data_IF_202583901352
#
_entry.id   IF_202583901352
#
_cell.length_a   1.000
_cell.length_b   1.000
_cell.length_c   1.000
_cell.angle_alpha   90.00
_cell.angle_beta   90.00
_cell.angle_gamma   90.00
#
_symmetry.space_group_name_H-M   'P 1'
#
loop_
_entity.id
_entity.type
_entity.pdbx_description
1 polymer ?
#
# COMPACT_ATOMS: atom_id res chain seq x y z
N UNK A 1 -8.01 3.68 30.88
CA UNK A 1 -7.13 4.49 30.89
C UNK A 1 -7.28 5.09 32.24
N UNK A 2 -6.35 5.46 32.63
CA UNK A 2 -5.87 6.33 34.00
C UNK A 2 -4.94 7.53 33.84
N UNK A 3 -5.51 8.67 34.07
CA UNK A 3 -4.96 9.78 34.39
C UNK A 3 -4.61 10.70 35.48
N UNK A 4 -4.29 11.16 35.90
CA UNK A 4 -3.52 11.91 37.41
C UNK A 4 -3.06 13.20 37.06
N UNK A 5 -3.20 14.02 38.20
CA UNK A 5 -2.67 15.50 38.00
C UNK A 5 -2.62 15.82 39.11
N UNK A 6 -1.41 17.20 39.36
CA UNK A 6 -1.63 17.85 40.59
C UNK A 6 -2.71 18.85 41.14
N UNK A 7 -2.76 19.56 42.17
CA UNK A 7 -3.67 21.13 42.01
C UNK A 7 -3.16 21.44 41.88
N UNK A 8 -4.00 23.37 41.58
CA UNK A 8 -3.15 24.08 40.68
C UNK A 8 -1.86 24.93 41.42
N UNK A 9 -1.24 24.90 40.95
CA UNK A 9 -0.16 26.16 42.00
C UNK A 9 -0.44 27.03 42.58
N UNK A 10 -1.14 27.87 42.27
CA UNK A 10 -1.78 28.92 42.94
C UNK A 10 -3.65 28.87 43.42
N UNK A 11 -3.31 29.14 44.59
CA UNK A 11 -5.06 28.65 45.29
C UNK A 11 -5.91 27.33 44.80
N UNK A 12 -4.78 26.26 45.63
CA UNK A 12 -5.30 24.92 45.59
C UNK A 12 -6.52 24.91 46.48
N UNK A 13 -6.61 25.63 47.40
CA UNK A 13 -7.65 25.15 48.67
C UNK A 13 -9.29 25.65 48.16
N UNK A 14 -9.19 27.13 46.65
CA UNK A 14 -10.34 27.37 45.78
C UNK A 14 -10.73 25.60 45.56
N UNK A 15 -9.94 25.01 44.78
CA UNK A 15 -10.81 24.09 44.06
C UNK A 15 -12.09 22.92 44.63
N UNK A 16 -13.02 23.46 44.00
CA UNK A 16 -14.53 22.22 44.67
C UNK A 16 -14.34 21.41 44.19
N UNK A 17 -14.08 21.37 42.69
CA UNK A 17 -14.58 20.51 41.51
C UNK A 17 -13.48 20.15 40.28
N UNK A 18 -12.76 19.45 39.79
CA UNK A 18 -12.61 19.60 38.46
C UNK A 18 -13.18 18.49 37.24
N UNK A 19 -13.13 19.58 35.94
CA UNK A 19 -13.70 19.24 34.71
C UNK A 19 -12.81 18.78 33.91
N UNK A 20 -12.84 17.58 33.82
CA UNK A 20 -11.86 16.64 32.39
C UNK A 20 -12.58 16.62 31.39
N UNK A 21 -11.67 17.15 30.61
CA UNK A 21 -12.31 17.17 29.11
C UNK A 21 -11.53 16.10 28.18
N UNK A 22 -12.40 15.09 27.44
CA UNK A 22 -11.92 14.22 26.56
C UNK A 22 -12.31 14.52 25.19
N UNK A 23 -11.39 14.76 24.30
CA UNK A 23 -11.75 14.99 22.78
C UNK A 23 -11.47 13.62 22.27
N UNK A 24 -12.65 13.34 21.09
CA UNK A 24 -11.98 12.90 19.84
C UNK A 24 -12.76 13.47 18.47
N UNK A 25 -12.04 12.93 17.28
CA UNK A 25 -12.46 13.96 16.09
C UNK A 25 -13.68 14.02 15.90
N UNK A 26 -14.44 13.59 16.54
CA UNK A 26 -16.07 13.69 16.86
C UNK A 26 -16.61 14.29 17.81
N UNK A 27 -16.42 13.95 18.90
CA UNK A 27 -17.64 14.39 20.22
C UNK A 27 -16.32 15.12 21.02
N UNK A 28 -16.93 15.95 21.84
CA UNK A 28 -16.22 16.38 23.68
C UNK A 28 -17.08 15.51 24.17
N UNK A 29 -16.50 14.84 25.14
CA UNK A 29 -16.77 14.77 26.93
C UNK A 29 -16.54 14.90 27.92
N UNK A 30 -17.14 15.50 28.94
CA UNK A 30 -17.15 16.12 30.24
C UNK A 30 -17.04 15.52 31.14
N UNK A 31 -16.38 15.19 31.82
CA UNK A 31 -16.13 14.37 33.39
C UNK A 31 -15.82 15.03 34.80
N UNK A 32 -16.83 15.44 35.45
CA UNK A 32 -16.67 15.63 36.45
C UNK A 32 -16.04 14.86 37.96
N UNK A 33 -14.93 15.54 38.62
CA UNK A 33 -14.99 14.92 39.96
C UNK A 33 -14.09 15.63 40.64
N UNK A 34 -14.08 14.93 42.11
CA UNK A 34 -13.47 15.55 43.06
C UNK A 34 -11.73 15.18 43.64
N UNK A 35 -11.33 14.05 42.83
CA UNK A 35 -10.15 13.34 43.01
C UNK A 35 -9.30 14.22 41.99
N UNK A 36 -7.91 13.65 42.45
CA UNK A 36 -7.14 14.14 41.08
C UNK A 36 -6.81 12.96 40.19
N UNK A 37 -7.25 12.22 40.01
CA UNK A 37 -7.32 11.03 38.93
C UNK A 37 -8.77 11.25 38.56
N UNK A 38 -8.87 10.45 37.41
CA UNK A 38 -10.11 9.96 36.79
C UNK A 38 -9.74 9.34 35.65
N UNK A 39 -10.68 7.57 35.73
CA UNK A 39 -10.22 6.60 34.92
C UNK A 39 -11.11 6.81 33.84
N UNK A 40 -11.22 6.49 32.77
CA UNK A 40 -11.97 6.19 31.38
C UNK A 40 -11.99 5.12 31.05
N UNK A 41 -13.34 4.69 30.50
CA UNK A 41 -13.52 3.46 30.74
C UNK A 41 -14.54 3.62 29.48
N UNK A 42 -14.57 2.02 28.59
CA UNK A 42 -14.95 2.70 27.33
C UNK A 42 -15.13 3.72 26.37
N UNK A 43 -13.74 3.77 26.34
CA UNK A 43 -12.76 4.34 25.01
C UNK A 43 -12.99 3.71 23.59
N UNK A 44 -13.05 4.21 22.60
CA UNK A 44 -13.82 3.52 21.59
C UNK A 44 -12.18 3.34 21.12
N UNK A 45 -12.14 1.88 20.46
CA UNK A 45 -10.28 1.57 20.16
C UNK A 45 -10.14 2.27 18.56
N UNK A 46 -8.67 1.90 18.55
CA UNK A 46 -8.03 2.44 17.02
C UNK A 46 -7.97 4.42 16.51
N UNK A 47 -8.19 4.87 18.23
CA UNK A 47 -9.34 6.35 18.22
C UNK A 47 -7.87 7.31 18.66
N UNK A 48 -7.63 8.54 18.44
CA UNK A 48 -6.44 9.13 19.06
C UNK A 48 -7.11 10.14 19.60
N UNK A 49 -7.31 10.44 21.50
CA UNK A 49 -7.92 11.19 22.43
C UNK A 49 -6.92 12.27 22.85
N UNK A 50 -7.27 13.62 22.80
CA UNK A 50 -6.83 14.73 24.03
C UNK A 50 -7.57 14.83 24.98
N UNK A 51 -6.98 14.87 26.23
CA UNK A 51 -7.28 15.14 27.45
C UNK A 51 -6.90 16.43 28.23
N UNK A 52 -7.27 17.49 28.49
CA UNK A 52 -7.29 18.57 29.42
C UNK A 52 -8.02 18.69 30.76
N UNK A 53 -8.06 19.18 31.86
CA UNK A 53 -8.44 19.16 33.21
C UNK A 53 -8.22 20.52 33.24
N UNK A 54 -9.24 21.14 33.75
CA UNK A 54 -10.01 22.73 33.98
C UNK A 54 -10.50 22.39 35.99
N UNK A 55 -10.11 22.93 36.81
CA UNK A 55 -10.13 23.13 38.05
C UNK A 55 -10.93 24.44 38.18
N UNK A 56 -12.49 24.19 38.86
CA UNK A 56 -13.16 24.97 39.48
C UNK A 56 -13.69 25.19 40.94
N UNK A 57 -13.80 26.58 41.47
CA UNK A 57 -14.03 26.95 42.45
C UNK A 57 -15.72 26.31 42.60
N UNK A 58 -16.10 27.19 43.82
CA UNK A 58 -17.56 26.84 44.13
C UNK A 58 -18.18 27.68 43.43
N UNK A 59 -17.63 28.73 43.31
CA UNK A 59 -18.39 29.37 42.27
C UNK A 59 -18.51 29.30 40.78
N UNK A 60 -19.62 28.94 40.12
CA UNK A 60 -19.19 28.37 38.81
C UNK A 60 -18.47 29.64 37.63
N UNK A 61 -18.58 30.53 37.90
CA UNK A 61 -17.56 32.00 37.14
C UNK A 61 -16.03 31.57 37.36
N UNK A 62 -15.59 30.91 38.40
CA UNK A 62 -14.25 31.05 38.73
C UNK A 62 -13.59 29.61 38.35
N UNK A 63 -12.65 29.76 37.48
CA UNK A 63 -11.93 29.02 36.47
C UNK A 63 -10.32 28.63 36.64
N UNK A 64 -9.68 27.59 36.85
CA UNK A 64 -8.16 27.82 36.07
C UNK A 64 -8.06 27.64 34.96
N UNK A 65 -6.94 28.06 34.42
CA UNK A 65 -6.71 28.15 32.90
C UNK A 65 -6.79 26.64 32.77
N UNK A 66 -6.75 25.74 31.30
CA UNK A 66 -6.19 24.54 30.94
C UNK A 66 -5.24 24.13 31.45
N UNK A 67 -5.05 22.70 31.88
CA UNK A 67 -3.93 22.01 31.85
C UNK A 67 -3.77 21.73 30.55
N UNK A 68 -1.84 20.92 30.46
CA UNK A 68 -1.99 20.70 29.04
C UNK A 68 -2.40 19.73 28.88
N UNK A 69 -2.23 19.61 27.06
CA UNK A 69 -3.10 18.81 27.04
C UNK A 69 -2.80 17.17 26.68
N UNK A 70 -2.79 16.19 27.19
CA UNK A 70 -2.36 14.43 26.95
C UNK A 70 -3.13 14.18 25.63
N UNK A 71 -2.28 13.53 24.83
CA UNK A 71 -2.45 13.06 23.89
C UNK A 71 -2.06 11.31 24.48
N UNK A 72 -2.95 10.65 24.01
CA UNK A 72 -3.00 9.03 23.67
C UNK A 72 -4.07 9.05 22.67
N UNK A 73 -3.87 7.60 22.35
CA UNK A 73 -4.75 6.54 21.64
C UNK A 73 -4.82 5.59 22.13
N UNK A 74 -6.13 4.99 21.74
CA UNK A 74 -6.44 3.71 22.26
C UNK A 74 -5.98 2.71 20.52
N UNK A 75 -5.41 1.74 21.33
CA UNK A 75 -5.59 0.28 20.26
C UNK A 75 -6.54 -0.71 20.74
N UNK A 76 -7.22 -1.52 19.94
CA UNK A 76 -7.44 -2.21 20.11
C UNK A 76 -6.61 -3.22 21.16
N UNK A 77 -6.52 -3.34 22.58
CA UNK A 77 -5.78 -4.28 23.61
C UNK A 77 -6.66 -5.25 23.36
N UNK A 78 -6.79 -6.35 22.45
CA UNK A 78 -6.66 -7.35 21.85
C UNK A 78 -7.00 -7.73 20.47
N UNK A 79 -5.79 -7.19 19.77
CA UNK A 79 -5.30 -7.86 18.51
C UNK A 79 -4.67 -9.29 19.14
N UNK A 80 -5.30 -10.44 19.15
CA UNK A 80 -4.85 -11.77 19.27
C UNK A 80 -3.79 -11.70 17.72
N UNK A 81 -3.84 -11.01 16.81
CA UNK A 81 -3.34 -10.76 15.95
C UNK A 81 -2.26 -10.44 15.28
N UNK A 82 -1.37 -10.34 14.16
CA UNK A 82 -0.14 -9.84 14.01
C UNK A 82 -0.22 -7.99 13.72
N UNK A 83 0.55 -7.61 14.47
CA UNK A 83 0.92 -5.89 14.11
C UNK A 83 1.14 -5.55 12.49
N UNK A 84 1.64 -6.34 11.96
CA UNK A 84 1.67 -6.19 10.36
C UNK A 84 1.66 -7.94 9.45
N UNK A 85 0.66 -7.80 8.56
CA UNK A 85 0.26 -8.49 7.59
C UNK A 85 0.69 -8.30 6.13
N UNK A 86 1.14 -9.30 5.69
CA UNK A 86 1.62 -9.26 4.37
C UNK A 86 1.07 -10.45 3.36
N UNK A 87 0.71 -10.67 2.48
CA UNK A 87 0.42 -11.61 1.57
C UNK A 87 1.27 -11.03 0.13
N UNK A 88 2.13 -12.03 -0.35
CA UNK A 88 2.86 -12.34 -1.14
C UNK A 88 2.62 -13.80 -2.10
N UNK A 89 2.18 -13.37 -3.31
CA UNK A 89 2.07 -13.90 -4.46
C UNK A 89 3.58 -14.33 -5.34
N UNK A 90 3.32 -15.83 -5.61
CA UNK A 90 4.86 -15.77 -6.66
C UNK A 90 4.41 -16.95 -6.89
N UNK A 91 5.11 -17.70 -8.52
CA UNK A 91 4.82 -18.83 -9.41
C UNK A 91 6.10 -19.29 -8.38
N UNK A 92 5.26 -21.10 -8.05
CA UNK A 92 5.61 -21.97 -8.01
C UNK A 92 7.19 -22.56 -8.18
N UNK A 93 7.37 -22.10 -9.27
CA UNK A 93 8.51 -22.19 -9.86
C UNK A 93 10.02 -20.95 -9.81
N UNK A 94 9.53 -20.10 -8.92
CA UNK A 94 10.48 -18.96 -8.46
C UNK A 94 11.33 -19.31 -7.61
N UNK A 95 12.28 -18.81 -7.86
CA UNK A 95 13.85 -19.03 -7.54
C UNK A 95 14.31 -17.98 -6.14
N UNK A 96 13.52 -17.23 -6.33
CA UNK A 96 14.09 -15.79 -5.34
C UNK A 96 12.88 -15.24 -4.39
N UNK A 97 13.00 -14.48 -3.56
CA UNK A 97 11.91 -14.11 -2.78
C UNK A 97 12.53 -13.06 -1.46
N UNK A 98 11.87 -11.99 -1.39
CA UNK A 98 11.95 -11.24 -0.47
C UNK A 98 11.07 -10.89 0.49
N UNK A 99 10.34 -11.40 1.57
CA UNK A 99 9.55 -11.25 2.54
C UNK A 99 9.42 -9.48 3.36
N UNK A 100 9.08 -8.33 3.15
CA UNK A 100 9.31 -7.44 3.65
C UNK A 100 8.34 -7.57 5.42
N UNK A 101 8.67 -6.68 6.26
CA UNK A 101 8.31 -7.05 7.66
C UNK A 101 8.66 -6.01 8.36
N UNK A 102 7.31 -4.74 9.28
CA UNK A 102 8.08 -3.77 10.17
C UNK A 102 6.81 -3.90 11.21
N UNK A 103 7.79 -3.76 12.52
CA UNK A 103 6.97 -3.63 13.79
C UNK A 103 6.88 -2.22 14.34
N UNK A 104 6.95 -1.67 15.52
CA UNK A 104 7.28 -0.67 16.27
C UNK A 104 8.25 -1.22 17.38
N UNK A 105 9.44 -0.68 17.11
CA UNK A 105 10.78 -0.97 17.69
C UNK A 105 10.30 -1.25 18.82
N UNK A 106 10.73 -2.30 20.11
CA UNK A 106 11.05 -2.84 21.30
C UNK A 106 11.94 -2.65 21.60
N UNK A 107 12.72 -3.02 22.29
CA UNK A 107 14.35 -3.44 23.19
C UNK A 107 15.49 -3.56 22.29
N UNK A 108 14.73 -4.64 21.48
CA UNK A 108 16.29 -4.95 20.31
C UNK A 108 16.28 -4.35 19.09
N UNK A 109 17.36 -4.02 18.51
CA UNK A 109 17.66 -3.91 17.16
C UNK A 109 17.64 -4.90 16.19
N UNK A 110 17.17 -5.83 16.64
CA UNK A 110 17.24 -7.40 15.34
C UNK A 110 15.91 -7.81 15.37
N UNK A 111 15.52 -8.11 14.53
CA UNK A 111 14.50 -9.31 13.78
C UNK A 111 14.51 -10.53 13.50
N UNK A 112 13.87 -11.74 14.34
CA UNK A 112 13.78 -13.03 14.41
C UNK A 112 12.55 -12.95 13.30
N UNK A 113 13.13 -14.27 12.27
CA UNK A 113 11.98 -14.59 11.31
C UNK A 113 11.95 -16.19 11.94
N UNK A 114 10.85 -16.38 12.09
CA UNK A 114 10.79 -18.15 12.01
C UNK A 114 9.33 -18.17 10.98
N UNK A 115 9.67 -20.06 10.57
CA UNK A 115 8.41 -20.13 9.53
C UNK A 115 7.37 -21.56 10.33
N UNK A 116 6.56 -21.11 9.88
CA UNK A 116 5.29 -21.96 10.35
C UNK A 116 5.49 -23.70 10.09
N UNK A 117 5.49 -24.66 10.81
CA UNK A 117 5.96 -25.79 10.69
C UNK A 117 5.17 -26.76 10.99
N UNK A 118 4.02 -27.34 10.28
CA UNK A 118 3.20 -27.53 11.18
C UNK A 118 2.30 -26.70 11.89
N UNK A 119 2.04 -27.18 13.22
CA UNK A 119 1.64 -25.99 14.64
C UNK A 119 2.47 -25.47 15.16
N UNK A 120 3.93 -25.63 14.94
CA UNK A 120 4.98 -24.98 15.58
C UNK A 120 5.66 -23.70 14.82
N UNK A 121 6.36 -22.67 15.21
CA UNK A 121 7.25 -22.24 14.42
C UNK A 121 8.29 -22.39 14.45
N UNK A 122 9.87 -22.09 13.46
CA UNK A 122 11.44 -22.74 13.29
C UNK A 122 11.42 -21.77 12.65
N UNK A 123 12.68 -20.96 13.79
CA UNK A 123 13.68 -20.12 13.24
C UNK A 123 13.89 -20.65 12.01
N UNK A 124 13.95 -19.31 11.08
CA UNK A 124 14.68 -19.65 9.54
C UNK A 124 16.19 -18.98 9.70
N UNK A 125 16.60 -19.88 9.11
CA UNK A 125 18.42 -20.23 9.12
C UNK A 125 18.80 -20.74 8.27
N UNK A 126 19.85 -20.78 7.99
CA UNK A 126 21.26 -21.52 7.11
C UNK A 126 21.60 -20.71 5.87
N UNK A 127 22.57 -20.97 4.99
CA UNK A 127 22.77 -19.99 4.17
C UNK A 127 22.18 -19.26 2.67
N UNK A 128 20.92 -20.22 2.37
CA UNK A 128 19.90 -19.85 1.74
C UNK A 128 18.99 -18.53 2.09
N UNK A 129 18.98 -18.38 3.08
CA UNK A 129 18.33 -16.99 3.84
C UNK A 129 18.89 -16.13 4.46
N UNK A 130 19.04 -14.81 4.10
CA UNK A 130 19.28 -13.32 4.02
C UNK A 130 18.53 -12.45 5.24
N UNK A 131 18.86 -12.17 5.86
CA UNK A 131 17.80 -11.02 7.16
C UNK A 131 18.81 -9.95 6.83
N UNK A 132 17.94 -8.57 6.69
CA UNK A 132 18.45 -7.64 6.99
C UNK A 132 17.90 -6.76 7.62
N UNK A 133 17.76 -6.03 8.54
CA UNK A 133 17.35 -5.17 9.74
C UNK A 133 17.98 -4.10 9.63
N UNK A 134 17.40 -2.88 10.43
CA UNK A 134 17.47 -1.67 10.57
C UNK A 134 16.17 -0.95 11.51
N UNK A 135 16.58 -0.07 12.10
CA UNK A 135 15.92 0.67 12.91
C UNK A 135 15.79 2.16 11.88
N UNK A 136 14.13 2.52 11.74
CA UNK A 136 14.04 3.92 11.02
C UNK A 136 13.50 4.94 12.36
N UNK A 137 14.35 5.82 11.98
CA UNK A 137 13.09 6.85 13.19
C UNK A 137 12.49 8.09 11.98
N UNK A 138 11.38 7.77 13.22
CA UNK A 138 10.95 9.17 12.49
C UNK A 138 10.67 10.13 13.85
N UNK A 139 11.75 11.32 13.28
CA UNK A 139 11.75 12.74 14.08
C UNK A 139 10.86 12.98 14.40
N UNK A 140 9.40 13.22 13.93
CA UNK A 140 8.55 13.97 14.40
C UNK A 140 7.69 13.61 15.62
N UNK A 141 7.51 12.21 15.43
CA UNK A 141 6.24 11.09 15.95
C UNK A 141 7.44 10.43 17.65
N UNK A 142 8.24 10.12 17.70
CA UNK A 142 9.14 9.58 18.58
C UNK A 142 9.01 8.41 18.54
N UNK A 143 8.34 7.89 17.92
CA UNK A 143 8.26 6.33 17.73
C UNK A 143 9.28 5.76 16.35
N UNK A 144 10.49 4.52 17.00
CA UNK A 144 11.24 4.34 16.34
C UNK A 144 10.28 2.96 15.34
N UNK A 145 10.80 2.38 14.38
CA UNK A 145 10.18 1.61 13.63
C UNK A 145 11.49 0.52 13.31
N UNK A 146 11.34 -0.74 13.62
CA UNK A 146 12.24 -1.58 13.34
C UNK A 146 11.70 -2.43 11.73
N UNK A 147 12.42 -2.14 10.58
CA UNK A 147 12.15 -2.80 9.36
C UNK A 147 13.09 -4.14 9.15
N UNK A 148 12.54 -4.90 8.39
CA UNK A 148 13.63 -5.98 8.27
C UNK A 148 12.99 -6.83 6.80
N UNK A 149 13.63 -7.25 5.94
CA UNK A 149 13.59 -8.13 5.16
C UNK A 149 14.40 -9.61 5.06
N UNK A 150 13.20 -10.32 4.95
CA UNK A 150 14.04 -12.04 4.54
C UNK A 150 14.25 -12.38 3.12
N UNK A 151 15.07 -12.39 2.78
CA UNK A 151 15.82 -13.19 1.45
C UNK A 151 15.51 -14.65 1.55
N UNK A 152 14.83 -14.97 0.38
CA UNK A 152 14.69 -16.36 0.02
C UNK A 152 15.79 -16.83 -1.18
N UNK A 153 16.80 -17.41 -1.07
CA UNK A 153 17.56 -18.21 -2.24
C UNK A 153 17.19 -19.24 -2.40
N UNK A 154 17.00 -19.57 -3.45
CA UNK A 154 16.88 -21.15 -4.26
C UNK A 154 15.43 -21.77 -3.65
N UNK A 155 14.42 -20.58 -3.58
CA UNK A 155 12.97 -21.20 -3.19
C UNK A 155 12.57 -21.95 -3.70
N UNK A 156 11.62 -23.33 -2.86
CA UNK A 156 11.39 -24.57 -4.09
C UNK A 156 9.82 -24.32 -3.20
N UNK A 157 8.94 -25.47 -3.42
CA UNK A 157 8.11 -25.55 -3.42
C UNK A 157 7.43 -25.65 -1.67
N UNK A 158 8.52 -25.76 -0.48
CA UNK A 158 8.55 -26.14 0.65
C UNK A 158 8.19 -25.20 1.40
N UNK A 159 8.77 -23.74 1.25
CA UNK A 159 8.98 -22.34 1.40
C UNK A 159 7.87 -21.58 1.53
N UNK A 160 6.77 -22.32 0.37
CA UNK A 160 5.42 -21.79 0.97
C UNK A 160 4.70 -21.71 1.95
N UNK A 161 4.20 -20.73 2.32
CA UNK A 161 3.69 -21.08 3.84
C UNK A 161 3.78 -19.93 4.54
N UNK A 162 3.27 -19.55 5.74
CA UNK A 162 3.34 -18.46 7.02
C UNK A 162 4.71 -18.28 7.35
N UNK A 163 5.04 -17.33 7.03
CA UNK A 163 6.32 -17.02 8.22
C UNK A 163 5.79 -15.58 8.96
N UNK A 164 6.84 -15.86 10.04
CA UNK A 164 6.42 -14.77 11.63
C UNK A 164 7.61 -13.87 11.55
N UNK A 165 7.48 -12.61 12.11
CA UNK A 165 8.68 -11.83 11.97
C UNK A 165 8.55 -11.10 13.44
N UNK A 166 9.50 -11.21 14.40
CA UNK A 166 9.04 -10.55 16.00
C UNK A 166 10.14 -9.88 15.97
N UNK A 167 10.20 -9.03 17.11
CA UNK A 167 11.29 -8.72 17.67
C UNK A 167 12.34 -9.55 18.57
N UNK A 168 13.75 -9.46 18.44
CA UNK A 168 14.48 -10.14 19.57
C UNK A 168 14.45 -10.00 20.96
N UNK A 169 13.70 -9.11 20.89
CA UNK A 169 13.81 -8.91 23.05
C UNK A 169 12.23 -8.92 23.18
N UNK A 170 11.04 -9.03 22.33
CA UNK A 170 9.83 -9.65 22.93
C UNK A 170 9.19 -9.99 21.75
N UNK A 171 8.50 -11.41 22.17
CA UNK A 171 7.83 -12.05 21.35
C UNK A 171 5.79 -11.23 21.04
N UNK A 172 5.97 -10.19 22.19
CA UNK A 172 4.20 -10.14 21.95
C UNK A 172 3.61 -9.42 20.69
N UNK A 173 4.70 -8.91 20.15
CA UNK A 173 4.74 -7.63 19.43
C UNK A 173 5.39 -8.73 17.82
N UNK A 174 4.09 -8.87 16.90
CA UNK A 174 4.45 -9.78 15.79
C UNK A 174 3.93 -9.40 14.34
N UNK A 175 4.73 -9.50 13.21
CA UNK A 175 4.59 -9.45 11.91
C UNK A 175 4.23 -10.97 11.33
N UNK A 176 3.11 -11.51 10.55
CA UNK A 176 2.87 -12.11 9.95
C UNK A 176 2.77 -12.29 8.26
N UNK A 177 3.59 -13.05 7.24
CA UNK A 177 3.56 -12.64 5.91
C UNK A 177 3.29 -13.93 5.33
N UNK A 178 1.90 -14.20 4.41
CA UNK A 178 1.77 -15.26 4.03
C UNK A 178 2.36 -15.29 2.32
N UNK A 179 3.24 -16.55 1.94
CA UNK A 179 4.02 -16.76 0.95
C UNK A 179 3.40 -17.78 -0.07
N UNK A 180 2.38 -17.29 -0.75
CA UNK A 180 1.31 -18.12 -1.42
C UNK A 180 2.12 -18.52 -2.69
N UNK A 181 1.66 -19.50 -3.32
CA UNK A 181 2.24 -19.94 -4.17
C UNK A 181 1.47 -19.58 -5.33
N UNK A 182 1.18 -18.79 -6.68
CA UNK A 182 0.16 -18.98 -7.63
C UNK A 182 1.04 -18.14 -8.66
N UNK A 183 0.03 -18.31 -10.05
CA UNK A 183 0.26 -18.37 -11.22
C UNK A 183 -0.97 -17.19 -12.09
N UNK A 184 -0.94 -16.10 -12.46
CA UNK A 184 -1.92 -14.92 -13.04
C UNK A 184 -1.95 -15.37 -14.08
N UNK A 185 -1.29 -16.34 -14.91
CA UNK A 185 -1.67 -17.24 -15.86
C UNK A 185 -2.69 -18.26 -15.89
N UNK A 186 -2.83 -18.85 -14.76
CA UNK A 186 -4.02 -19.52 -14.64
C UNK A 186 -5.27 -19.73 -14.25
N UNK A 187 -5.19 -18.16 -13.73
CA UNK A 187 -6.28 -17.40 -13.05
C UNK A 187 -7.32 -17.09 -14.46
N UNK A 188 -8.59 -16.61 -14.00
CA UNK A 188 -9.32 -16.52 -15.10
C UNK A 188 -9.17 -15.02 -14.79
N UNK A 189 -9.49 -14.10 -16.10
CA UNK A 189 -9.10 -13.04 -16.50
C UNK A 189 -10.01 -11.76 -15.56
N UNK A 190 -9.78 -10.91 -14.86
CA UNK A 190 -10.55 -10.30 -14.05
C UNK A 190 -11.67 -9.26 -15.27
N UNK A 191 -12.95 -9.19 -14.52
CA UNK A 191 -14.04 -8.66 -15.39
C UNK A 191 -14.08 -7.37 -16.45
N UNK A 192 -12.84 -6.54 -16.03
CA UNK A 192 -12.67 -5.58 -16.68
C UNK A 192 -11.05 -5.83 -16.59
N UNK A 193 -11.00 -5.06 -18.03
CA UNK A 193 -9.16 -4.85 -18.40
C UNK A 193 -8.49 -3.46 -16.85
N UNK A 194 -7.40 -3.41 -17.15
CA UNK A 194 -6.98 -2.91 -16.15
C UNK A 194 -7.17 -1.36 -16.86
N UNK A 195 -7.34 -0.53 -15.67
CA UNK A 195 -7.56 1.09 -16.20
C UNK A 195 -6.86 1.68 -16.90
N UNK A 196 -6.92 2.40 -17.59
CA UNK A 196 -5.40 3.55 -18.51
C UNK A 196 -5.18 4.39 -17.09
N UNK A 197 -3.88 5.27 -17.70
CA UNK A 197 -3.12 5.89 -16.84
C UNK A 197 -4.18 6.93 -16.56
N UNK A 198 -5.14 7.87 -17.69
CA UNK A 198 -5.64 8.90 -17.25
C UNK A 198 -7.43 8.29 -16.55
N UNK A 199 -7.42 7.19 -16.45
CA UNK A 199 -8.85 7.01 -15.65
C UNK A 199 -8.46 6.32 -14.15
N UNK A 200 -7.78 5.97 -13.62
CA UNK A 200 -6.62 6.12 -12.94
C UNK A 200 -6.61 6.90 -12.12
N UNK A 201 -6.30 8.07 -12.47
CA UNK A 201 -5.76 9.40 -12.54
C UNK A 201 -6.83 10.25 -11.75
N UNK A 202 -7.61 10.27 -12.74
CA UNK A 202 -8.93 10.86 -12.49
C UNK A 202 -10.20 10.27 -11.55
N UNK A 203 -10.09 9.14 -11.11
CA UNK A 203 -10.10 8.69 -10.11
C UNK A 203 -9.79 8.84 -8.62
N UNK A 204 -8.41 8.99 -8.85
CA UNK A 204 -7.66 8.73 -7.57
C UNK A 204 -7.66 10.61 -7.07
N UNK A 205 -7.85 11.67 -7.94
CA UNK A 205 -7.04 12.91 -7.56
C UNK A 205 -9.02 13.58 -7.76
N UNK A 206 -9.02 14.02 -6.53
CA UNK A 206 -10.26 15.13 -6.72
C UNK A 206 -9.49 16.44 -6.24
N UNK A 207 -8.45 16.33 -6.06
CA UNK A 207 -8.00 18.15 -6.38
C UNK A 207 -8.16 18.77 -7.75
N UNK A 208 -8.74 19.35 -7.89
CA UNK A 208 -9.28 20.32 -9.32
C UNK A 208 -7.80 20.73 -9.94
N UNK A 209 -6.73 21.16 -9.16
CA UNK A 209 -5.30 22.13 -9.18
C UNK A 209 -4.95 20.85 -9.54
N UNK A 210 -4.91 19.44 -9.32
CA UNK A 210 -3.83 18.28 -9.73
C UNK A 210 -4.36 17.53 -10.84
N UNK A 211 -5.74 17.67 -11.08
CA UNK A 211 -6.26 17.42 -12.28
C UNK A 211 -5.52 17.57 -13.82
N UNK A 212 -4.95 19.05 -13.77
CA UNK A 212 -4.34 18.99 -14.63
C UNK A 212 -2.86 17.93 -15.00
N UNK A 213 -2.29 17.32 -13.85
CA UNK A 213 -1.41 16.41 -13.69
C UNK A 213 -1.95 15.16 -14.53
N UNK A 214 -3.06 14.84 -14.68
CA UNK A 214 -3.55 13.35 -15.42
C UNK A 214 -3.42 13.80 -16.74
N UNK A 215 -3.76 14.84 -17.58
CA UNK A 215 -3.77 15.08 -18.43
C UNK A 215 -2.47 14.77 -19.42
N UNK A 216 -2.20 14.26 -20.37
CA UNK A 216 -0.74 13.59 -21.47
C UNK A 216 -0.40 14.59 -22.39
N UNK A 217 -1.19 15.71 -22.60
CA UNK A 217 -1.07 16.91 -23.24
C UNK A 217 0.07 17.75 -22.65
N UNK A 218 0.16 17.63 -21.58
CA UNK A 218 1.13 18.58 -21.42
C UNK A 218 2.93 18.04 -21.56
N UNK A 219 3.71 18.34 -22.74
CA UNK A 219 4.66 18.21 -23.17
C UNK A 219 6.30 17.69 -22.40
N UNK A 220 5.66 18.32 -21.06
CA UNK A 220 6.75 18.56 -19.92
C UNK A 220 6.40 18.80 -18.30
N UNK A 221 4.98 18.44 -18.51
CA UNK A 221 4.40 18.19 -16.51
C UNK A 221 3.15 17.26 -16.61
N UNK A 222 2.49 16.12 -17.74
CA UNK A 222 1.88 15.52 -17.27
C UNK A 222 2.65 14.33 -16.89
N UNK A 223 1.36 13.39 -15.91
CA UNK A 223 1.82 11.76 -15.58
C UNK A 223 1.92 10.95 -16.83
N UNK A 224 2.78 10.36 -16.84
CA UNK A 224 3.47 9.13 -17.94
C UNK A 224 3.40 8.06 -17.72
N UNK A 225 3.08 6.79 -18.57
CA UNK A 225 3.90 5.26 -18.20
C UNK A 225 5.64 5.39 -18.27
N UNK A 226 5.84 4.96 -17.07
CA UNK A 226 6.98 4.68 -16.42
C UNK A 226 8.13 5.95 -15.83
N UNK A 227 7.24 7.10 -15.79
CA UNK A 227 7.69 8.43 -15.06
C UNK A 227 7.35 8.24 -14.15
N UNK A 228 8.23 8.05 -12.60
CA UNK A 228 7.73 8.13 -11.33
C UNK A 228 7.07 9.08 -10.96
N UNK A 229 7.66 10.47 -11.20
CA UNK A 229 6.75 11.60 -10.81
C UNK A 229 7.12 12.79 -12.00
N UNK A 230 5.97 13.76 -12.11
CA UNK A 230 6.23 15.15 -12.78
C UNK A 230 6.44 15.77 -10.79
N UNK A 231 7.79 17.17 -11.12
CA UNK A 231 7.55 18.03 -10.31
C UNK A 231 6.73 18.94 -9.82
N UNK A 232 5.39 18.28 -9.20
CA UNK A 232 4.28 19.20 -8.52
C UNK A 232 4.37 19.54 -7.27
N UNK A 233 5.06 20.50 -7.16
CA UNK A 233 5.13 20.83 -5.60
C UNK A 233 3.44 21.14 -4.94
N UNK A 234 2.50 21.66 -5.85
CA UNK A 234 1.02 21.32 -5.45
C UNK A 234 0.45 20.32 -5.21
N UNK A 235 0.73 18.62 -5.71
CA UNK A 235 0.07 17.94 -5.77
C UNK A 235 0.80 16.67 -4.59
N UNK A 236 1.55 17.21 -3.55
CA UNK A 236 2.38 16.51 -3.02
C UNK A 236 1.23 15.77 -1.91
N UNK A 237 -0.36 15.92 -1.61
CA UNK A 237 -0.97 15.32 -0.97
C UNK A 237 -1.85 13.77 -1.66
N UNK A 238 -1.32 14.43 -3.04
CA UNK A 238 -2.22 13.08 -3.95
C UNK A 238 -1.03 12.24 -4.28
N UNK A 239 0.24 12.42 -4.01
CA UNK A 239 1.23 11.73 -4.52
C UNK A 239 1.54 10.41 -4.36
N UNK A 240 1.39 9.63 -3.56
CA UNK A 240 1.17 8.11 -3.28
C UNK A 240 0.03 8.07 -4.24
N UNK A 241 -1.38 8.48 -4.69
CA UNK A 241 -2.12 7.94 -5.10
C UNK A 241 -1.53 7.73 -6.18
N UNK A 242 -0.73 9.20 -7.12
CA UNK A 242 -0.93 9.32 -8.30
C UNK A 242 0.01 8.11 -8.78
N UNK A 243 1.08 7.80 -7.82
CA UNK A 243 2.22 6.95 -8.16
C UNK A 243 1.61 5.50 -7.87
N UNK A 244 0.54 5.34 -7.26
CA UNK A 244 -0.18 4.17 -7.96
C UNK A 244 -0.92 4.06 -8.84
N UNK A 245 -1.03 4.78 -9.85
CA UNK A 245 -1.33 4.44 -11.00
C UNK A 245 -0.63 4.80 -12.21
N UNK A 246 0.71 5.53 -12.08
CA UNK A 246 2.37 5.12 -12.96
C UNK A 246 2.59 3.47 -12.25
N UNK A 247 2.20 2.89 -11.55
CA UNK A 247 2.82 1.61 -11.27
C UNK A 247 2.04 0.38 -10.76
N UNK A 248 1.63 -0.81 -12.13
CA UNK A 248 0.91 -1.69 -11.89
C UNK A 248 1.50 -2.55 -11.02
N UNK A 249 0.87 -2.26 -9.78
CA UNK A 249 1.15 -3.11 -8.48
C UNK A 249 2.20 -2.71 -7.69
N UNK A 250 2.62 -2.01 -6.79
CA UNK A 250 3.03 -1.38 -5.60
C UNK A 250 3.38 -2.75 -4.90
N UNK A 251 4.36 -3.34 -5.42
CA UNK A 251 5.07 -4.43 -4.13
C UNK A 251 6.35 -5.04 -3.83
N UNK A 252 6.96 -3.70 -4.22
CA UNK A 252 8.63 -3.68 -3.92
C UNK A 252 9.12 -3.93 -2.99
N UNK A 253 8.80 -3.84 -1.32
CA UNK A 253 8.88 -2.92 -0.27
C UNK A 253 10.17 -4.01 0.07
N UNK A 254 10.19 -5.66 -0.08
CA UNK A 254 11.45 -6.24 0.07
C UNK A 254 12.49 -5.96 -0.16
N UNK A 255 12.44 -5.61 -1.67
CA UNK A 255 13.46 -4.81 -2.29
C UNK A 255 14.17 -3.55 -1.70
N UNK A 256 12.93 -3.16 -1.83
CA UNK A 256 13.57 -1.22 -1.10
C UNK A 256 13.88 -1.57 0.57
N UNK A 257 13.76 -2.45 1.23
CA UNK A 257 13.74 -2.74 2.76
C UNK A 257 15.41 -2.97 2.51
N UNK A 258 15.57 -4.23 1.70
CA UNK A 258 17.31 -4.38 1.43
C UNK A 258 18.11 -3.16 1.21
N UNK A 259 17.47 -2.30 0.08
CA UNK A 259 18.32 -0.86 -0.03
C UNK A 259 18.35 0.11 1.18
N UNK A 260 17.71 -0.29 2.33
CA UNK A 260 17.84 0.34 3.54
C UNK A 260 16.78 1.40 3.23
N UNK A 261 16.01 2.26 2.47
CA UNK A 261 15.15 2.56 2.31
C UNK A 261 14.27 3.21 3.07
N UNK A 262 14.21 4.73 4.38
CA UNK A 262 13.46 4.90 5.43
C UNK A 262 12.00 4.01 5.58
N UNK A 263 11.64 3.46 6.83
CA UNK A 263 10.57 3.14 6.79
C UNK A 263 9.32 4.31 6.09
N UNK A 264 9.54 5.81 6.49
CA UNK A 264 8.24 6.49 5.95
C UNK A 264 8.11 6.61 4.42
N UNK A 265 9.16 5.87 3.91
CA UNK A 265 9.26 6.52 2.07
C UNK A 265 9.13 4.79 1.62
N UNK A 266 8.56 3.86 2.59
CA UNK A 266 8.25 2.96 1.87
C UNK A 266 7.31 2.54 0.99
N UNK A 267 6.03 3.98 1.47
CA UNK A 267 5.02 4.24 0.35
C UNK A 267 5.15 4.46 -0.64
N UNK A 268 6.36 4.47 -1.04
CA UNK A 268 6.96 5.00 -2.61
C UNK A 268 7.18 3.34 -3.39
N UNK A 269 7.24 2.38 -2.59
CA UNK A 269 7.91 1.20 -3.10
C UNK A 269 6.43 0.03 -3.12
N UNK A 270 5.51 0.27 -1.90
CA UNK A 270 4.36 -0.63 -1.81
C UNK A 270 3.16 0.42 -1.22
N UNK A 271 2.06 -0.94 -1.71
CA UNK A 271 0.63 0.79 -1.21
C UNK A 271 0.56 0.04 0.57
N UNK A 272 1.00 -1.12 1.03
CA UNK A 272 0.95 -1.46 2.47
C UNK A 272 1.37 -0.50 3.13
N UNK A 273 2.09 0.67 2.61
CA UNK A 273 3.12 1.47 3.60
C UNK A 273 2.72 2.95 3.20
N UNK A 274 2.26 3.85 4.29
CA UNK A 274 1.82 5.05 4.23
C UNK A 274 2.94 6.31 3.77
N UNK A 275 2.69 6.36 2.96
CA UNK A 275 3.28 7.78 2.71
C UNK A 275 2.95 9.27 3.10
N UNK A 276 3.51 9.84 3.66
CA UNK A 276 2.87 11.38 4.39
C UNK A 276 3.32 12.23 3.37
N UNK A 277 2.64 13.55 3.12
CA UNK A 277 3.13 14.37 2.34
C UNK A 277 3.97 15.19 2.66
N UNK A 278 4.57 15.54 3.87
CA UNK A 278 5.64 15.80 4.24
C UNK A 278 6.79 15.11 4.33
N UNK A 279 6.83 13.73 3.69
CA UNK A 279 7.97 12.88 3.77
C UNK A 279 8.25 12.24 2.11
N UNK A 280 6.98 12.98 1.11
CA UNK A 280 7.13 12.59 -0.07
C UNK A 280 8.38 13.20 -0.26
N UNK A 281 8.05 14.58 -0.40
CA UNK A 281 9.71 15.25 -1.32
C UNK A 281 10.99 15.06 -0.51
N UNK A 282 11.42 14.23 0.65
CA UNK A 282 12.46 14.26 0.88
C UNK A 282 12.37 12.44 0.52
N UNK A 283 11.17 11.67 0.55
CA UNK A 283 11.98 10.42 -0.04
C UNK A 283 11.90 10.67 -1.51
N UNK A 284 11.99 11.56 -2.70
CA UNK A 284 12.46 11.05 -4.07
C UNK A 284 14.20 11.18 -4.07
N UNK A 285 15.02 11.15 -3.13
CA UNK A 285 16.09 10.89 -3.06
C UNK A 285 16.35 9.37 -3.18
N UNK A 286 15.67 8.68 -2.86
CA UNK A 286 15.53 7.32 -3.48
C UNK A 286 14.71 6.79 -4.66
N UNK A 287 14.33 7.96 -5.34
CA UNK A 287 13.70 7.77 -6.84
C UNK A 287 14.37 6.10 -7.32
N UNK A 288 15.44 6.41 -7.33
CA UNK A 288 16.32 5.82 -8.03
C UNK A 288 16.39 3.79 -7.90
N UNK A 289 16.69 4.14 -6.58
CA UNK A 289 16.75 2.62 -5.83
C UNK A 289 15.25 2.01 -6.03
N UNK A 290 14.23 3.13 -5.59
CA UNK A 290 13.14 2.49 -5.89
C UNK A 290 12.45 1.88 -7.42
N UNK A 291 13.11 2.82 -8.51
CA UNK A 291 12.71 2.42 -9.53
C UNK A 291 13.36 0.75 -10.37
N UNK A 292 14.23 0.91 -9.95
CA UNK A 292 15.43 -0.28 -9.70
C UNK A 292 14.52 -1.69 -9.03
N UNK A 293 14.18 -1.37 -7.85
CA UNK A 293 13.10 -2.53 -7.36
C UNK A 293 11.88 -2.99 -8.10
N UNK A 294 11.45 -1.74 -9.13
CA UNK A 294 10.46 -2.13 -9.80
C UNK A 294 10.49 -2.84 -11.12
N UNK A 295 12.02 -2.24 -11.82
CA UNK A 295 12.11 -3.10 -12.86
C UNK A 295 12.70 -4.06 -12.78
N UNK A 296 12.58 -4.83 -11.36
CA UNK A 296 13.01 -6.29 -10.92
C UNK A 296 11.88 -6.74 -11.11
N UNK A 297 10.52 -6.50 -10.82
CA UNK A 297 9.57 -7.06 -11.06
C UNK A 297 8.86 -6.78 -12.47
N UNK A 298 9.23 -5.83 -12.82
CA UNK A 298 8.58 -5.90 -14.41
C UNK A 298 9.16 -6.56 -14.93
N UNK A 299 10.69 -6.99 -15.02
CA UNK A 299 11.40 -7.42 -16.26
C UNK A 299 10.99 -8.95 -15.72
N UNK A 300 9.82 -9.49 -15.14
CA UNK A 300 9.48 -10.90 -15.06
C UNK A 300 8.48 -11.19 -15.46
N UNK A 301 7.60 -10.10 -16.04
CA UNK A 301 6.50 -9.65 -16.77
C UNK A 301 6.71 -9.95 -18.28
N UNK A 302 5.66 -10.15 -19.18
CA UNK A 302 5.81 -10.43 -20.59
C UNK A 302 5.73 -8.82 -21.05
N UNK A 303 6.09 -8.52 -21.84
CA UNK A 303 6.74 -7.07 -22.83
C UNK A 303 4.79 -7.18 -23.70
N UNK A 304 4.15 -5.85 -23.97
CA UNK A 304 2.95 -5.92 -24.84
C UNK A 304 3.07 -6.49 -25.82
N UNK A 305 2.10 -7.18 -26.19
CA UNK A 305 1.56 -7.79 -28.01
C UNK A 305 2.04 -6.65 -28.70
N UNK A 306 2.32 -6.96 -29.61
CA UNK A 306 2.81 -5.71 -31.14
C UNK A 306 2.31 -6.78 -32.14
N UNK A 307 2.39 -5.63 -33.16
CA UNK A 307 1.62 -5.78 -34.58
C UNK A 307 0.25 -6.24 -34.34
N UNK A 308 -0.61 -5.53 -32.98
CA UNK A 308 -2.19 -6.43 -32.75
C UNK A 308 -2.68 -5.50 -33.73
N UNK A 309 -4.00 -6.47 -34.53
CA UNK A 309 -4.22 -6.09 -36.20
C UNK A 309 -5.66 -6.69 -35.87
N UNK A 310 -6.93 -5.46 -36.54
CA UNK A 310 -8.01 -6.35 -36.60
C UNK A 310 -8.60 -6.11 -37.47
N UNK A 311 -9.23 -6.97 -38.15
CA UNK A 311 -10.43 -6.75 -39.49
C UNK A 311 -11.78 -7.14 -39.02
N UNK A 312 -12.13 -5.92 -39.48
CA UNK A 312 -13.67 -6.48 -38.71
C UNK A 312 -14.70 -6.57 -40.44
N UNK A 313 -15.19 -7.59 -40.54
CA UNK A 313 -16.57 -7.57 -41.35
C UNK A 313 -17.70 -8.05 -40.65
N UNK A 314 -18.84 -7.18 -41.29
CA UNK A 314 -20.16 -7.14 -40.23
C UNK A 314 -19.99 -6.59 -39.12
N UNK A 315 -20.30 -8.27 -37.95
CA UNK A 315 -20.30 -8.19 -36.60
C UNK A 315 -19.25 -8.52 -36.08
N UNK A 316 -18.12 -9.34 -37.30
CA UNK A 316 -17.37 -10.25 -36.95
C UNK A 316 -16.28 -9.48 -36.86
N UNK A 317 -15.40 -9.28 -35.83
CA UNK A 317 -13.84 -9.00 -35.74
C UNK A 317 -12.52 -9.94 -35.77
N UNK A 318 -12.26 -10.06 -36.57
CA UNK A 318 -10.77 -11.27 -36.79
C UNK A 318 -9.56 -10.71 -35.83
N UNK A 319 -8.55 -10.89 -34.79
CA UNK A 319 -7.95 -10.24 -33.70
C UNK A 319 -6.61 -11.10 -34.62
N UNK A 320 -5.68 -10.98 -34.50
CA UNK A 320 -4.23 -11.36 -35.18
C UNK A 320 -3.20 -10.27 -34.15
N UNK A 321 -1.70 -10.73 -33.48
CA UNK A 321 -1.07 -10.23 -32.62
C UNK A 321 0.14 -11.28 -32.83
N UNK A 322 1.30 -10.01 -33.20
CA UNK A 322 2.89 -11.09 -32.71
C UNK A 322 2.77 -11.83 -31.33
N UNK A 323 3.46 -13.06 -31.15
CA UNK A 323 3.73 -13.47 -29.76
C UNK A 323 4.53 -12.53 -28.75
N UNK A 324 4.35 -12.74 -27.87
CA UNK A 324 5.69 -12.24 -26.84
C UNK A 324 6.37 -12.92 -26.12
N UNK A 325 7.40 -12.84 -25.88
CA UNK A 325 8.42 -13.76 -25.36
C UNK A 325 7.93 -14.33 -23.86
N UNK A 326 7.86 -13.62 -23.11
CA UNK A 326 7.26 -14.74 -21.71
C UNK A 326 6.19 -15.17 -21.75
N UNK A 327 5.23 -15.10 -22.51
CA UNK A 327 3.76 -15.08 -22.27
C UNK A 327 3.56 -16.76 -22.22
N UNK A 328 2.35 -16.83 -21.29
CA UNK A 328 2.14 -18.30 -21.51
C UNK A 328 0.79 -17.78 -21.85
N UNK A 329 -0.17 -17.12 -21.53
CA UNK A 329 -1.60 -16.80 -22.12
C UNK A 329 -1.64 -15.86 -22.49
N UNK A 330 -3.10 -15.44 -23.36
CA UNK A 330 -3.28 -14.03 -23.45
C UNK A 330 -4.12 -13.32 -23.15
N UNK A 331 -4.85 -12.42 -22.32
CA UNK A 331 -6.23 -12.13 -21.80
C UNK A 331 -6.10 -10.98 -22.95
N UNK A 332 -8.06 -11.52 -23.41
CA UNK A 332 -8.30 -10.43 -24.50
C UNK A 332 -9.89 -9.81 -24.04
N UNK A 333 -9.50 -8.85 -23.68
CA UNK A 333 -11.05 -8.04 -23.51
C UNK A 333 -11.76 -7.47 -24.96
N UNK A 334 -12.82 -7.56 -24.70
CA UNK A 334 -13.93 -6.76 -26.07
C UNK A 334 -15.12 -6.13 -25.20
N UNK A 335 -15.60 -5.09 -25.87
CA UNK A 335 -16.93 -4.75 -26.02
C UNK A 335 -17.26 -4.06 -26.95
N UNK A 336 -18.50 -3.49 -26.94
CA UNK A 336 -19.73 -2.45 -27.93
C UNK A 336 -20.25 -1.50 -27.54
N UNK A 337 -20.23 -0.07 -27.84
CA UNK A 337 -20.31 1.01 -27.58
C UNK A 337 -20.29 1.36 -26.16
N UNK A 338 -19.56 1.00 -25.39
CA UNK A 338 -19.10 1.32 -23.86
C UNK A 338 -20.09 0.10 -23.09
N UNK A 339 -20.29 -0.63 -23.63
CA UNK A 339 -21.11 -1.65 -23.01
C UNK A 339 -20.19 -2.57 -22.12
N UNK A 340 -20.09 -3.87 -21.06
CA UNK A 340 -19.85 -4.64 -20.33
C UNK A 340 -18.77 -5.23 -21.20
N UNK A 341 -17.77 -5.15 -20.42
CA UNK A 341 -16.43 -5.99 -20.89
C UNK A 341 -16.93 -7.87 -21.19
N UNK A 342 -16.46 -8.26 -22.14
CA UNK A 342 -16.36 -9.97 -22.68
C UNK A 342 -14.71 -10.07 -22.50
N UNK A 343 -14.61 -11.18 -21.75
CA UNK A 343 -13.62 -11.39 -21.61
C UNK A 343 -12.99 -13.09 -22.09
N UNK A 344 -11.69 -13.37 -22.13
CA UNK A 344 -11.22 -14.30 -23.26
C UNK A 344 -9.54 -14.77 -22.40
N UNK A 345 -9.55 -15.85 -21.63
CA UNK A 345 -7.97 -16.15 -22.07
C UNK A 345 -7.26 -17.08 -23.27
N UNK A 346 -6.56 -17.33 -23.60
CA UNK A 346 -6.25 -18.06 -24.78
C UNK A 346 -4.42 -17.90 -25.26
N UNK A 347 -4.21 -19.67 -25.52
CA UNK A 347 -2.58 -19.59 -25.72
C UNK A 347 -2.35 -19.24 -27.17
N UNK A 348 -3.42 -18.58 -27.94
CA UNK A 348 -3.06 -18.64 -30.13
C UNK A 348 -2.53 -17.16 -29.58
N UNK A 349 -2.23 -17.03 -30.79
CA UNK A 349 -2.09 -15.31 -31.10
C UNK A 349 -3.18 -14.65 -31.97
N UNK A 350 -4.31 -15.79 -32.04
CA UNK A 350 -5.69 -14.76 -33.15
C UNK A 350 -6.57 -15.49 -31.80
N UNK A 351 -7.67 -14.63 -32.66
CA UNK A 351 -9.10 -14.76 -31.97
C UNK A 351 -9.96 -13.73 -32.57
N UNK A 352 -10.91 -14.67 -32.57
CA UNK A 352 -12.17 -14.20 -33.38
C UNK A 352 -13.32 -13.54 -32.39
N UNK A 353 -13.88 -12.20 -32.62
CA UNK A 353 -15.27 -11.82 -31.55
C UNK A 353 -16.06 -11.57 -31.94
N UNK A 354 -17.27 -11.35 -31.41
CA UNK A 354 -18.62 -10.39 -32.29
C UNK A 354 -18.97 -9.10 -31.74
N UNK A 355 -19.18 -8.19 -32.30
CA UNK A 355 -19.89 -7.13 -31.86
C UNK A 355 -18.83 -6.06 -31.01
N UNK A 356 -17.80 -6.19 -31.99
CA UNK A 356 -16.38 -5.16 -31.20
C UNK A 356 -15.88 -3.96 -31.54
N UNK A 357 -15.93 -2.58 -31.04
CA UNK A 357 -15.59 -1.31 -31.50
C UNK A 357 -14.51 -0.85 -30.40
N UNK A 358 -14.31 -1.73 -29.11
CA UNK A 358 -12.95 -1.54 -28.60
C UNK A 358 -12.71 -3.43 -27.88
N UNK A 359 -11.30 -3.25 -28.02
CA UNK A 359 -10.52 -4.58 -27.57
C UNK A 359 -9.48 -3.86 -27.03
N UNK A 360 -8.74 -4.93 -26.15
CA UNK A 360 -7.69 -4.84 -25.22
C UNK A 360 -6.99 -6.12 -25.11
N UNK A 361 -5.81 -6.52 -25.22
CA UNK A 361 -4.82 -7.59 -25.18
C UNK A 361 -3.64 -7.90 -24.27
N UNK A 362 -3.66 -8.52 -23.44
CA UNK A 362 -2.69 -8.25 -22.23
C UNK A 362 -1.86 -9.65 -22.73
N UNK A 363 -0.59 -10.16 -23.00
CA UNK A 363 0.32 -11.26 -22.83
C UNK A 363 0.60 -10.99 -21.27
N UNK A 364 0.37 -12.17 -20.65
CA UNK A 364 0.41 -12.36 -19.13
C UNK A 364 1.05 -14.01 -19.20
N UNK A 365 1.93 -14.25 -17.74
CA UNK A 365 2.47 -15.09 -17.87
C UNK A 365 2.52 -15.26 -15.96
N UNK A 366 2.77 -16.32 -15.27
CA UNK A 366 2.79 -16.54 -13.76
C UNK A 366 2.74 -15.29 -13.02
N UNK A 367 3.69 -14.53 -13.61
CA UNK A 367 4.49 -13.53 -12.24
C UNK A 367 2.78 -11.98 -12.84
N UNK A 368 2.35 -12.07 -13.41
CA UNK A 368 1.29 -11.51 -13.94
C UNK A 368 1.09 -10.63 -15.07
N UNK A 369 0.35 -9.78 -15.82
CA UNK A 369 0.01 -9.38 -17.17
C UNK A 369 1.32 -8.26 -17.73
N UNK A 370 1.72 -8.07 -18.57
CA UNK A 370 2.81 -6.96 -19.22
C UNK A 370 1.47 -5.59 -19.34
N UNK A 371 2.01 -5.17 -20.26
CA UNK A 371 1.55 -3.71 -20.53
C UNK A 371 0.35 -4.03 -21.43
N UNK A 372 -1.24 -3.11 -21.50
CA UNK A 372 -2.39 -3.68 -22.26
C UNK A 372 -1.95 -2.88 -23.57
N UNK A 373 -2.32 -3.32 -24.70
CA UNK A 373 -1.93 -2.71 -25.79
C UNK A 373 -3.63 -3.08 -26.51
N UNK A 374 -4.27 -1.75 -26.70
CA UNK A 374 -5.67 -1.43 -26.84
C UNK A 374 -6.07 -0.51 -28.60
N UNK A 375 -7.03 -0.89 -28.87
CA UNK A 375 -7.48 -0.44 -29.97
C UNK A 375 -9.31 -0.32 -30.20
N UNK A 376 -9.47 1.04 -30.51
CA UNK A 376 -10.65 1.30 -30.67
C UNK A 376 -11.36 1.18 -32.43
N UNK A 377 -12.33 1.10 -32.98
CA UNK A 377 -13.40 1.25 -34.36
C UNK A 377 -13.40 2.44 -34.09
N UNK A 378 -13.12 3.81 -35.29
CA UNK A 378 -13.43 5.00 -35.08
C UNK A 378 -13.21 4.83 -36.90
N UNK A 379 -14.28 6.15 -37.18
CA UNK A 379 -14.30 6.67 -38.65
C UNK A 379 -13.82 5.33 -39.49
N UNK A 380 -14.41 4.48 -39.25
CA UNK A 380 -14.34 3.19 -40.13
C UNK A 380 -13.18 2.25 -39.89
N UNK A 381 -12.05 2.55 -39.14
CA UNK A 381 -11.06 1.98 -38.96
C UNK A 381 -10.29 1.49 -37.47
N UNK A 382 -9.50 0.43 -37.85
CA UNK A 382 -9.19 0.44 -36.23
C UNK A 382 -8.04 0.85 -36.02
N UNK A 383 -8.12 2.18 -34.90
CA UNK A 383 -6.83 3.43 -34.32
C UNK A 383 -6.14 2.83 -33.10
N UNK A 384 -5.10 2.20 -32.80
CA UNK A 384 -4.55 1.94 -31.75
C UNK A 384 -3.77 2.77 -30.97
N UNK A 385 -3.46 2.32 -29.49
CA UNK A 385 -2.66 3.17 -28.47
C UNK A 385 -3.63 4.68 -28.19
N UNK A 386 -4.69 4.60 -28.36
CA UNK A 386 -6.05 5.47 -27.40
C UNK A 386 -5.50 5.64 -26.06
N UNK A 387 -5.14 6.93 -25.66
CA UNK A 387 -4.95 7.03 -24.06
C UNK A 387 -6.15 8.32 -24.22
#
# INVERSE_FOLDING_TARGET
>A
MKIQWSSPAEHPKLVHVYKVHLLDDEIERIHTTKHNSHIFEHLRPDRSYRVYVVAHASDPSSKSVPSDILRFSTSSSDSDGPSFNSTLHLPKEAKRTTLPCHLRKGISTHMIWEKKVGSFYRRVDGSRYHVTTYTSEDRKELMQMLVSSLDIYDLNSSDFGTYRCHDSGSRNDYGEVHLIAYSHALEKPPENPPETLLECCSRAVFNRACLSVCHAGSAKRGLRPGVFYPDTKLCKDDFQKLLRCTLSEMNSAGCCIRRNIPYRCLGMCDSNFELTPLSSYKCMQYQSEVRQCQAEVLNLRPEAVSNLRAKTEDDLTFLSWDRSEKAEVYHVYHRRRRGPWKSASIKGTTLRVMNADEIVVLAVNSYGPGSPNRIAFENNEWIGNYD
#
